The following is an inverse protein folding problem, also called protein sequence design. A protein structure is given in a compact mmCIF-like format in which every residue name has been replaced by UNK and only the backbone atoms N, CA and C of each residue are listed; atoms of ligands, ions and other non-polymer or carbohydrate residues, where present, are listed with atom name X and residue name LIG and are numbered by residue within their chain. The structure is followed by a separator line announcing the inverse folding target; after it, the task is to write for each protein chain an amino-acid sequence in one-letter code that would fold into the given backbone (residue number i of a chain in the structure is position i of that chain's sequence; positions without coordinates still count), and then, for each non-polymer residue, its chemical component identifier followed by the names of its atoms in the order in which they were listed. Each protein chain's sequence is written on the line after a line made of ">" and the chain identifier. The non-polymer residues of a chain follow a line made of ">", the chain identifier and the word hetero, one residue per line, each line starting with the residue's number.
data_IF_288674028257
#
_entry.id   IF_288674028257
#
_cell.length_a   1.000
_cell.length_b   1.000
_cell.length_c   1.000
_cell.angle_alpha   90.00
_cell.angle_beta   90.00
_cell.angle_gamma   90.00
#
_symmetry.space_group_name_H-M   'P 1'
#
loop_
_entity.id
_entity.type
_entity.pdbx_description
1 polymer ?
#
# COMPACT_ATOMS: atom_id res chain seq x y z
N UNK A 1 3.92 3.70 23.92
CA UNK A 1 3.22 3.69 22.61
C UNK A 1 1.59 3.57 22.80
N UNK A 2 0.65 4.39 21.60
CA UNK A 2 -0.14 3.91 22.09
C UNK A 2 -0.94 2.42 22.01
N UNK A 3 -1.93 2.34 23.27
CA UNK A 3 -2.80 1.09 23.33
C UNK A 3 -3.77 0.89 21.89
N UNK A 4 -4.09 -0.25 21.76
CA UNK A 4 -4.54 -0.59 20.78
C UNK A 4 -6.06 -0.34 21.83
N UNK A 5 -7.19 0.53 21.00
CA UNK A 5 -8.50 0.26 21.45
C UNK A 5 -9.84 -0.57 20.78
N UNK A 6 -10.78 -0.75 20.94
CA UNK A 6 -11.87 -1.23 20.67
C UNK A 6 -12.32 -0.73 19.18
N UNK A 7 -12.44 0.62 19.08
CA UNK A 7 -12.36 1.57 17.81
C UNK A 7 -11.43 0.90 16.59
N UNK A 8 -10.31 0.81 17.23
CA UNK A 8 -9.13 0.56 16.37
C UNK A 8 -9.32 -0.99 15.83
N UNK A 9 -9.82 -1.86 16.29
CA UNK A 9 -10.23 -2.92 16.26
C UNK A 9 -11.21 -3.62 15.48
N UNK A 10 -12.05 -2.41 15.41
CA UNK A 10 -13.24 -2.40 14.74
C UNK A 10 -12.58 -2.31 13.05
N UNK A 11 -12.31 -0.50 12.81
CA UNK A 11 -11.67 -0.13 11.84
C UNK A 11 -10.77 -1.14 11.39
N UNK A 12 -10.07 -1.62 11.58
CA UNK A 12 -9.35 -2.94 11.13
C UNK A 12 -9.90 -3.96 10.83
N UNK A 13 -10.97 -4.76 11.13
CA UNK A 13 -11.32 -5.58 10.95
C UNK A 13 -12.28 -5.01 9.63
N UNK A 14 -12.48 -3.61 9.30
CA UNK A 14 -13.59 -3.43 8.32
C UNK A 14 -12.48 -3.37 7.28
N UNK A 15 -11.43 -2.83 7.45
CA UNK A 15 -10.36 -2.69 6.69
C UNK A 15 -9.96 -4.16 5.74
N UNK A 16 -9.68 -4.70 6.89
CA UNK A 16 -9.56 -6.56 5.93
C UNK A 16 -10.66 -7.43 5.53
N UNK A 17 -11.80 -6.85 5.97
CA UNK A 17 -12.92 -7.57 5.27
C UNK A 17 -13.47 -7.23 3.83
N UNK A 18 -13.16 -5.76 3.62
CA UNK A 18 -13.17 -4.51 2.65
C UNK A 18 -11.75 -5.44 1.37
N UNK A 19 -10.52 -5.41 1.89
CA UNK A 19 -9.83 -6.18 1.60
C UNK A 19 -9.85 -7.87 1.11
N UNK A 20 -10.62 -8.28 1.77
CA UNK A 20 -10.84 -9.96 1.67
C UNK A 20 -12.25 -9.79 0.19
N UNK A 21 -12.79 -8.54 0.46
CA UNK A 21 -13.67 -8.71 -0.45
C UNK A 21 -13.43 -7.90 -2.19
N UNK A 22 -12.23 -7.33 -1.91
CA UNK A 22 -11.42 -6.97 -3.22
C UNK A 22 -11.11 -8.16 -4.04
N UNK A 23 -10.28 -9.22 -3.51
CA UNK A 23 -9.74 -10.10 -3.57
C UNK A 23 -10.42 -10.99 -4.51
N UNK A 24 -11.96 -11.52 -3.71
CA UNK A 24 -12.53 -12.23 -4.13
C UNK A 24 -13.74 -11.75 -5.04
N UNK A 25 -14.11 -10.36 -5.30
CA UNK A 25 -15.34 -10.20 -6.12
C UNK A 25 -14.69 -9.03 -6.82
N UNK A 26 -13.45 -8.21 -6.44
CA UNK A 26 -13.41 -6.69 -7.18
C UNK A 26 -11.73 -7.07 -8.13
N UNK A 27 -12.05 -8.45 -8.68
CA UNK A 27 -10.43 -8.15 -9.56
C UNK A 27 -10.83 -9.36 -11.07
N UNK A 28 -12.26 -9.72 -10.88
CA UNK A 28 -12.98 -10.24 -12.40
C UNK A 28 -12.41 -9.58 -13.24
N UNK A 29 -12.58 -10.34 -14.69
CA UNK A 29 -12.17 -9.67 -15.80
C UNK A 29 -10.61 -9.21 -16.33
N UNK A 30 -9.82 -9.69 -15.54
CA UNK A 30 -8.44 -8.83 -15.06
C UNK A 30 -7.69 -9.83 -15.99
N UNK A 31 -6.57 -9.49 -16.50
CA UNK A 31 -5.16 -10.53 -17.07
C UNK A 31 -4.87 -11.12 -15.81
N UNK A 32 -3.93 -12.47 -15.83
CA UNK A 32 -3.60 -13.27 -14.87
C UNK A 32 -2.76 -12.37 -14.09
N UNK A 33 -1.94 -11.67 -14.74
CA UNK A 33 -0.74 -10.84 -13.69
C UNK A 33 -0.81 -9.59 -13.09
N UNK A 34 -2.46 -9.34 -13.27
CA UNK A 34 -3.07 -7.64 -12.80
C UNK A 34 -3.65 -8.36 -11.78
N UNK A 35 -4.20 -9.62 -11.84
CA UNK A 35 -5.23 -10.18 -10.41
C UNK A 35 -4.50 -10.91 -9.64
N UNK A 36 -2.81 -11.60 -9.89
CA UNK A 36 -2.16 -11.88 -8.90
C UNK A 36 -1.55 -10.94 -8.26
N UNK A 37 -1.38 -9.37 -8.71
CA UNK A 37 -0.22 -8.83 -8.40
C UNK A 37 -1.50 -7.98 -7.52
N UNK A 38 -2.38 -7.67 -7.51
CA UNK A 38 -3.83 -7.34 -6.90
C UNK A 38 -4.00 -7.78 -5.52
N UNK A 39 -4.18 -9.28 -5.94
CA UNK A 39 -4.58 -10.37 -4.85
C UNK A 39 -3.17 -10.17 -3.12
N UNK A 40 -1.74 -10.19 -4.26
CA UNK A 40 -0.86 -9.83 -3.27
C UNK A 40 -0.62 -9.06 -2.45
N UNK A 41 -1.16 -7.66 -3.25
CA UNK A 41 -1.32 -6.03 -2.51
C UNK A 41 -2.21 -6.37 -1.43
N UNK A 42 -3.42 -6.50 -1.45
CA UNK A 42 -4.49 -6.83 -0.81
C UNK A 42 -4.84 -7.61 0.37
N UNK A 43 -4.16 -8.87 -0.24
CA UNK A 43 -3.60 -10.00 0.67
C UNK A 43 -2.90 -9.78 2.16
N UNK A 44 -2.02 -9.26 1.82
CA UNK A 44 -1.14 -8.38 2.70
C UNK A 44 -1.55 -6.91 3.34
N UNK A 45 -2.11 -6.80 2.87
CA UNK A 45 -3.24 -5.31 4.11
C UNK A 45 -4.10 -6.41 5.01
N UNK A 46 -5.04 -7.10 4.16
CA UNK A 46 -5.64 -8.18 4.94
C UNK A 46 -4.97 -9.18 6.07
N UNK A 47 -3.78 -9.70 6.05
CA UNK A 47 -2.74 -10.14 6.95
C UNK A 47 -2.39 -9.19 7.65
N UNK A 48 -1.53 -7.85 7.50
CA UNK A 48 -1.49 -6.58 7.89
C UNK A 48 -2.48 -6.14 9.12
N UNK A 49 -3.82 -5.92 8.68
CA UNK A 49 -5.05 -5.52 9.28
C UNK A 49 -5.25 -7.00 10.90
N UNK A 50 -5.36 -7.80 10.45
CA UNK A 50 -5.51 -9.29 11.64
C UNK A 50 -4.35 -9.14 11.94
N UNK A 51 -3.22 -8.37 12.11
CA UNK A 51 -1.75 -9.15 12.92
C UNK A 51 -2.05 -7.65 13.83
N UNK A 52 -2.64 -6.81 13.47
CA UNK A 52 -2.04 -5.30 14.23
C UNK A 52 -3.77 -5.88 15.33
N UNK A 53 -4.66 -6.38 15.39
CA UNK A 53 -5.95 -6.24 15.82
C UNK A 53 -5.15 -7.60 16.95
N UNK A 54 -4.56 -8.65 16.52
CA UNK A 54 -3.80 -9.34 17.53
C UNK A 54 -2.96 -9.14 18.41
N UNK A 55 -1.90 -8.65 17.56
CA UNK A 55 -0.62 -7.82 18.64
C UNK A 55 -0.37 -6.90 18.35
N UNK A 56 -1.48 -5.70 18.12
CA UNK A 56 -0.72 -4.40 18.53
C UNK A 56 -0.44 -3.49 17.47
N UNK A 57 -0.14 -2.68 18.12
CA UNK A 57 0.55 -1.75 17.21
C UNK A 57 2.35 -2.01 17.51
N UNK A 58 2.36 -2.54 18.18
CA UNK A 58 3.78 -3.20 18.60
C UNK A 58 4.46 -3.81 17.22
N UNK A 59 3.71 -4.59 16.90
CA UNK A 59 3.85 -5.15 15.17
C UNK A 59 4.42 -4.30 14.20
N UNK A 60 4.05 -3.14 13.82
CA UNK A 60 4.57 -2.05 13.46
C UNK A 60 6.42 -1.56 13.51
N UNK A 61 6.64 -2.36 14.49
CA UNK A 61 8.40 -1.89 14.71
C UNK A 61 9.23 -2.88 14.06
N UNK A 62 8.40 -4.07 14.13
CA UNK A 62 9.15 -5.80 13.48
C UNK A 62 9.79 -5.43 11.88
N UNK A 63 11.37 -5.44 11.59
CA UNK A 63 11.72 -5.54 9.98
C UNK A 63 11.19 -6.06 9.11
N UNK A 64 11.02 -7.09 9.40
CA UNK A 64 9.49 -8.68 8.69
C UNK A 64 8.73 -7.77 8.02
N UNK A 65 8.09 -6.91 9.11
CA UNK A 65 6.81 -6.14 9.18
C UNK A 65 6.63 -4.79 7.78
N UNK A 66 7.96 -4.35 7.83
CA UNK A 66 8.40 -3.31 7.10
C UNK A 66 9.05 -4.08 5.62
N UNK A 67 9.58 -5.21 6.15
CA UNK A 67 10.03 -6.31 4.41
C UNK A 67 8.46 -6.71 3.64
N UNK A 68 7.46 -7.10 4.36
CA UNK A 68 6.36 -7.60 3.83
C UNK A 68 5.22 -6.65 3.29
N UNK A 69 5.26 -5.82 3.89
CA UNK A 69 4.59 -4.38 4.02
C UNK A 69 5.49 -3.36 2.55
N UNK A 70 6.01 -3.80 2.16
CA UNK A 70 6.84 -3.14 0.47
C UNK A 70 5.85 -3.87 -0.46
N UNK A 71 5.48 -5.46 -0.21
CA UNK A 71 4.87 -5.80 -1.49
C UNK A 71 3.80 -5.26 -1.60
N UNK A 72 2.66 -4.26 -0.72
CA UNK A 72 1.61 -3.43 -0.87
C UNK A 72 1.77 -2.63 -2.15
N UNK A 73 2.51 -1.64 -2.03
CA UNK A 73 2.55 -0.65 -3.02
C UNK A 73 3.05 -0.99 -4.37
N UNK A 74 4.43 -2.51 -3.77
CA UNK A 74 4.87 -2.66 -5.33
C UNK A 74 3.69 -3.74 -6.18
N UNK A 75 3.32 -4.79 -5.82
CA UNK A 75 2.22 -5.75 -6.04
C UNK A 75 1.03 -4.64 -6.73
N UNK A 76 0.24 -3.42 -5.74
CA UNK A 76 -0.47 -2.71 -6.22
C UNK A 76 -0.29 -1.79 -7.74
N UNK A 77 0.83 -1.62 -7.50
CA UNK A 77 1.62 -0.70 -9.07
C UNK A 77 1.78 -1.28 -10.14
N UNK A 78 2.22 -2.81 -9.96
CA UNK A 78 2.57 -3.66 -10.77
C UNK A 78 1.58 -3.99 -11.75
N UNK A 79 0.32 -4.35 -10.73
CA UNK A 79 -1.06 -4.63 -11.71
C UNK A 79 -1.59 -3.33 -12.25
N UNK A 80 -1.27 -2.34 -11.72
CA UNK A 80 -1.45 -1.20 -12.32
C UNK A 80 -0.86 -1.23 -14.23
N UNK A 81 -0.05 -1.30 -13.58
CA UNK A 81 1.10 -1.14 -15.16
C UNK A 81 0.71 -2.11 -15.94
N UNK A 82 0.16 -3.65 -15.34
CA UNK A 82 0.13 -4.69 -16.59
C UNK A 82 -1.58 -4.59 -17.04
N UNK A 83 -2.33 -4.00 -15.88
CA UNK A 83 -3.58 -3.42 -16.64
C UNK A 83 -3.50 -2.29 -18.05
N UNK A 84 -2.95 -1.17 -17.43
CA UNK A 84 -3.05 0.22 -17.93
C UNK A 84 -1.83 0.33 -19.39
N UNK A 85 -0.75 -0.55 -18.77
CA UNK A 85 0.67 0.19 -19.69
C UNK A 85 1.51 -0.87 -20.20
N UNK A 86 0.30 -1.81 -20.71
CA UNK A 86 1.06 -3.37 -21.08
C UNK A 86 2.57 -3.35 -21.88
N UNK A 87 2.90 -2.57 -22.20
CA UNK A 87 4.40 -2.34 -23.06
C UNK A 87 5.48 -1.95 -22.04
N UNK A 88 5.27 -1.81 -20.63
CA UNK A 88 5.93 -1.68 -19.31
C UNK A 88 6.03 -2.51 -18.40
N UNK A 89 5.05 -3.46 -18.88
CA UNK A 89 4.96 -4.60 -17.77
C UNK A 89 6.39 -5.28 -16.95
N UNK A 90 6.82 -5.44 -18.44
CA UNK A 90 8.30 -6.47 -18.19
C UNK A 90 9.48 -5.86 -17.34
N UNK A 91 9.70 -4.59 -18.35
CA UNK A 91 10.47 -3.48 -17.21
C UNK A 91 10.25 -3.68 -15.35
N UNK A 92 8.71 -3.08 -15.78
CA UNK A 92 8.30 -2.74 -13.76
C UNK A 92 8.40 -3.81 -13.28
N UNK A 93 7.91 -5.38 -13.60
CA UNK A 93 8.07 -6.33 -13.49
C UNK A 93 9.57 -6.82 -12.63
N UNK A 94 10.95 -6.56 -13.64
CA UNK A 94 11.80 -6.35 -12.89
C UNK A 94 11.93 -5.47 -11.55
N UNK A 95 11.88 -4.15 -11.77
CA UNK A 95 12.07 -3.30 -11.04
C UNK A 95 11.52 -3.39 -9.68
N UNK A 96 9.95 -3.87 -9.82
CA UNK A 96 9.08 -4.68 -8.63
C UNK A 96 10.27 -5.73 -7.86
N UNK A 97 10.82 -6.70 -8.62
CA UNK A 97 11.38 -7.43 -7.94
C UNK A 97 12.65 -7.42 -7.74
N UNK A 98 13.54 -6.53 -8.18
CA UNK A 98 14.94 -6.20 -7.91
C UNK A 98 14.73 -5.39 -6.39
N UNK A 99 13.49 -3.96 -6.47
CA UNK A 99 13.36 -2.95 -5.58
C UNK A 99 12.80 -3.83 -4.45
N UNK A 100 12.09 -5.16 -4.40
CA UNK A 100 11.58 -5.71 -3.08
C UNK A 100 13.22 -6.58 -2.82
N UNK A 101 13.79 -7.36 -3.40
CA UNK A 101 15.24 -7.90 -2.86
C UNK A 101 15.90 -6.73 -2.54
N UNK A 102 16.08 -5.40 -2.98
CA UNK A 102 16.97 -4.57 -2.78
C UNK A 102 16.47 -3.96 -0.77
N UNK A 103 15.31 -4.10 -0.83
CA UNK A 103 14.67 -3.74 0.53
C UNK A 103 14.74 -4.97 1.64
N UNK A 104 14.64 -5.98 1.07
CA UNK A 104 14.99 -7.18 1.91
C UNK A 104 16.00 -7.47 2.49
N UNK A 105 16.95 -6.92 1.19
CA UNK A 105 18.81 -7.75 1.92
C UNK A 105 19.57 -6.28 2.83
N UNK A 106 18.66 -5.04 1.96
CA UNK A 106 19.09 -3.98 2.71
C UNK A 106 18.85 -3.74 4.34
N UNK A 107 17.82 -4.16 4.76
CA UNK A 107 16.90 -4.17 5.53
C UNK A 107 18.32 -5.00 6.89
N UNK A 108 18.66 -6.46 6.47
CA UNK A 108 19.49 -6.57 7.03
C UNK A 108 21.16 -6.62 7.07
N UNK A 109 21.58 -6.08 5.68
CA UNK A 109 22.87 -5.74 5.90
C UNK A 109 23.44 -4.51 5.41
N UNK A 110 22.25 -3.61 5.69
CA UNK A 110 22.86 -2.31 5.10
C UNK A 110 22.35 -1.06 6.61
N UNK A 111 23.68 -0.28 7.12
CA UNK A 111 23.41 0.84 8.09
C UNK A 111 22.42 1.84 7.55
N UNK A 112 21.58 2.50 8.36
CA UNK A 112 19.79 3.03 8.57
C UNK A 112 19.60 4.15 7.13
N UNK A 113 20.81 4.95 6.74
CA UNK A 113 20.88 5.79 5.31
C UNK A 113 20.48 4.58 4.21
N UNK A 114 21.20 3.99 3.90
CA UNK A 114 21.10 3.34 2.99
C UNK A 114 20.06 2.34 2.50
N UNK A 115 19.69 1.72 3.63
CA UNK A 115 18.07 0.79 3.50
C UNK A 115 17.02 1.69 3.44
N UNK A 116 17.51 3.47 4.13
CA UNK A 116 15.98 4.25 4.04
C UNK A 116 15.90 5.30 2.49
N UNK A 117 17.04 4.99 2.09
CA UNK A 117 16.92 5.91 0.90
C UNK A 117 16.40 4.74 -0.67
N UNK A 118 16.89 3.23 -0.25
CA UNK A 118 16.11 2.29 -1.32
C UNK A 118 14.94 2.07 -0.78
N UNK A 119 14.39 1.98 0.16
CA UNK A 119 13.08 2.12 0.31
C UNK A 119 12.44 3.09 -0.05
N UNK A 120 12.76 4.54 -0.22
CA UNK A 120 11.70 5.96 -0.47
C UNK A 120 11.60 5.67 -1.81
N UNK A 121 13.04 4.96 -2.67
CA UNK A 121 13.03 5.57 -3.84
C UNK A 121 12.06 4.37 -4.89
N UNK A 122 12.15 2.98 -4.26
CA UNK A 122 11.26 1.98 -4.33
C UNK A 122 9.55 2.39 -4.23
N UNK A 123 9.67 2.84 -2.94
CA UNK A 123 8.06 2.92 -2.38
C UNK A 123 7.55 4.49 -3.23
N UNK A 124 8.76 5.46 -3.57
CA UNK A 124 8.08 7.06 -4.51
C UNK A 124 7.92 6.80 -5.49
N UNK A 125 8.41 5.44 -6.43
CA UNK A 125 7.98 5.20 -7.74
C UNK A 125 6.37 4.50 -7.51
N UNK A 126 6.46 3.65 -6.39
CA UNK A 126 5.24 2.18 -6.48
C UNK A 126 4.33 3.55 -6.14
N UNK A 127 4.14 4.22 -4.89
CA UNK A 127 3.15 5.03 -4.58
C UNK A 127 3.10 6.07 -5.69
N UNK A 128 3.83 6.90 -6.19
CA UNK A 128 3.31 7.99 -7.08
C UNK A 128 2.34 7.21 -8.41
N UNK A 129 3.21 6.22 -8.78
CA UNK A 129 2.04 5.60 -9.82
C UNK A 129 0.65 5.20 -10.10
N UNK A 130 0.67 4.49 -8.29
CA UNK A 130 -0.69 4.28 -7.41
C UNK A 130 -1.51 5.53 -7.55
N UNK A 131 -1.06 6.67 -7.45
CA UNK A 131 -1.82 8.16 -7.35
C UNK A 131 -1.84 8.75 -8.17
N UNK A 132 -0.78 8.92 -9.33
CA UNK A 132 -1.83 9.24 -10.63
C UNK A 132 -2.03 8.60 -11.71
N UNK A 133 -1.62 7.73 -11.91
CA UNK A 133 -1.61 6.62 -13.08
C UNK A 133 -3.25 6.74 -13.15
N UNK A 134 -4.57 6.40 -12.19
CA UNK A 134 -5.89 6.53 -12.02
C UNK A 134 -6.15 7.53 -12.18
N UNK A 135 -5.38 8.47 -11.55
CA UNK A 135 -6.39 10.13 -11.76
C UNK A 135 -6.06 10.18 -13.11
N UNK A 136 -4.67 10.60 -13.74
CA UNK A 136 -4.65 10.76 -15.43
C UNK A 136 -5.46 9.86 -15.96
N UNK A 137 -5.82 8.78 -15.98
CA UNK A 137 -6.69 7.96 -16.86
C UNK A 137 -8.02 8.37 -16.80
N UNK A 138 -8.64 8.88 -15.65
CA UNK A 138 -9.60 9.14 -15.94
C UNK A 138 -10.00 10.27 -15.89
N UNK A 139 -9.33 11.77 -15.75
CA UNK A 139 -8.90 12.83 -16.62
C UNK A 139 -9.11 12.82 -18.27
N UNK A 140 -8.29 11.90 -18.73
CA UNK A 140 -8.31 11.58 -20.24
C UNK A 140 -9.32 10.39 -20.43
N UNK A 141 -10.36 10.28 -20.06
CA UNK A 141 -11.45 9.46 -19.85
C UNK A 141 -11.24 8.36 -20.77
N UNK A 142 -9.95 7.54 -20.26
CA UNK A 142 -9.87 5.90 -20.28
C UNK A 142 -10.45 4.74 -19.65
N UNK A 143 -10.70 5.58 -18.50
CA UNK A 143 -11.53 4.64 -17.84
C UNK A 143 -12.85 5.34 -17.12
N UNK A 144 -13.57 4.91 -16.30
CA UNK A 144 -14.78 5.80 -15.86
C UNK A 144 -14.23 6.69 -14.67
N UNK A 145 -14.82 7.66 -14.50
CA UNK A 145 -14.49 9.16 -13.87
C UNK A 145 -14.44 8.43 -12.62
N UNK A 146 -15.24 7.64 -12.02
CA UNK A 146 -14.73 6.94 -10.57
C UNK A 146 -13.71 6.33 -10.39
N UNK A 147 -12.88 6.11 -11.06
CA UNK A 147 -11.61 5.10 -11.00
C UNK A 147 -10.71 6.12 -10.22
N UNK A 148 -10.76 7.53 -10.28
CA UNK A 148 -9.96 8.47 -10.04
C UNK A 148 -9.80 7.96 -8.17
N UNK A 149 -10.67 7.57 -7.37
CA UNK A 149 -10.60 7.08 -6.29
C UNK A 149 -9.47 6.31 -6.30
N UNK A 150 -9.18 4.91 -6.69
CA UNK A 150 -7.59 4.42 -6.39
C UNK A 150 -6.44 5.15 -6.21
N UNK A 151 -6.64 6.08 -7.30
CA UNK A 151 -4.98 7.55 -6.99
C UNK A 151 -5.26 8.36 -5.76
N UNK A 152 -6.79 8.25 -5.15
CA UNK A 152 -6.91 8.99 -3.75
C UNK A 152 -5.92 7.86 -2.95
N UNK A 153 -6.85 6.77 -2.74
CA UNK A 153 -5.89 5.62 -2.10
C UNK A 153 -4.73 5.93 -1.90
N UNK A 154 -4.18 5.81 -3.20
CA UNK A 154 -2.60 5.79 -3.34
C UNK A 154 -2.05 7.22 -2.66
N UNK A 155 -2.89 8.27 -2.31
CA UNK A 155 -2.27 9.16 -1.93
C UNK A 155 -2.79 9.18 -0.49
N UNK A 156 -3.46 8.47 0.08
CA UNK A 156 -3.67 8.69 1.39
C UNK A 156 -2.57 7.84 1.98
N UNK A 157 -2.60 6.14 1.35
CA UNK A 157 -1.32 5.74 2.00
C UNK A 157 -0.18 6.22 1.65
N UNK A 158 0.53 6.98 0.64
CA UNK A 158 1.00 7.95 0.37
C UNK A 158 1.51 8.33 2.16
N UNK A 159 0.43 9.38 2.17
CA UNK A 159 0.79 10.11 3.24
C UNK A 159 1.09 9.39 4.86
N UNK A 160 0.26 8.07 4.77
CA UNK A 160 0.86 7.49 5.93
C UNK A 160 2.08 7.22 5.70
N UNK A 161 2.64 6.62 4.86
CA UNK A 161 3.86 6.20 4.56
C UNK A 161 4.88 7.60 5.13
N UNK A 162 4.81 8.78 4.26
CA UNK A 162 5.25 9.81 4.51
C UNK A 162 5.71 9.97 6.13
N UNK A 163 4.53 10.38 6.81
CA UNK A 163 4.15 10.33 8.24
C UNK A 163 5.29 9.88 8.94
N UNK A 164 5.34 8.05 9.08
CA UNK A 164 6.18 7.18 9.38
C UNK A 164 7.60 7.39 8.89
N UNK A 165 8.30 7.89 7.81
CA UNK A 165 9.04 8.09 7.45
C UNK A 165 9.73 9.27 8.05
N UNK A 166 9.23 10.76 8.49
CA UNK A 166 9.57 11.66 9.09
C UNK A 166 9.63 11.33 10.36
N UNK A 167 9.14 10.36 11.13
CA UNK A 167 9.50 9.31 12.50
C UNK A 167 10.75 8.82 12.65
N UNK A 168 10.82 8.23 11.32
CA UNK A 168 12.04 7.31 11.35
C UNK A 168 13.36 8.66 11.24
N UNK A 169 12.84 9.49 10.55
CA UNK A 169 14.02 10.09 10.21
C UNK A 169 14.79 11.18 11.79
N UNK A 170 13.68 11.45 12.81
CA UNK A 170 13.63 12.09 13.77
C UNK A 170 13.24 13.72 13.51
N UNK A 171 12.74 13.96 12.72
CA UNK A 171 12.19 14.93 11.82
C UNK A 171 10.76 14.98 12.13
N UNK A 172 9.53 14.62 13.37
CA UNK A 172 8.06 14.03 13.21
C UNK A 172 7.68 15.28 12.79
N UNK A 173 6.84 15.05 11.93
CA UNK A 173 5.60 16.11 11.89
C UNK A 173 4.75 16.37 12.17
N UNK A 174 4.00 14.71 13.05
CA UNK A 174 3.25 14.24 13.73
C UNK A 174 3.91 13.64 14.98
N UNK A 175 3.01 13.63 16.26
CA UNK A 175 3.56 12.89 17.44
C UNK A 175 3.08 11.12 16.59
N UNK A 176 3.93 9.78 17.14
CA UNK A 176 4.01 8.62 17.03
C UNK A 176 2.53 8.23 17.59
N UNK A 177 2.16 9.10 18.52
CA UNK A 177 0.85 8.99 18.89
C UNK A 177 -0.38 9.17 18.11
N UNK A 178 -0.23 10.12 17.75
CA UNK A 178 -1.19 10.63 16.64
C UNK A 178 -1.42 10.31 16.13
N UNK A 179 -0.11 9.45 15.26
CA UNK A 179 0.03 8.84 13.78
C UNK A 179 -0.80 7.52 14.12
N UNK A 180 -0.16 7.13 15.04
CA UNK A 180 -0.83 5.25 15.34
C UNK A 180 -2.88 5.78 15.87
N UNK A 181 -3.28 7.12 16.53
CA UNK A 181 -4.51 7.35 16.67
C UNK A 181 -5.11 7.74 15.37
N UNK A 182 -4.59 7.70 14.01
CA UNK A 182 -5.48 8.00 12.96
C UNK A 182 -5.13 7.15 12.09
N UNK A 183 -4.19 5.92 12.03
CA UNK A 183 -3.60 4.99 11.29
C UNK A 183 -4.97 4.46 10.80
N UNK A 184 -5.69 3.43 11.61
CA UNK A 184 -6.61 2.66 11.52
C UNK A 184 -7.78 2.58 11.05
N UNK A 185 -8.05 4.80 10.83
CA UNK A 185 -9.14 5.22 9.81
C UNK A 185 -8.60 5.71 8.62
N UNK A 186 -7.35 5.84 8.74
CA UNK A 186 -6.83 6.08 7.50
C UNK A 186 -6.77 4.84 6.63
N UNK A 187 -6.09 3.41 7.14
CA UNK A 187 -5.90 2.45 5.95
C UNK A 187 -7.77 2.03 5.89
N UNK A 188 -8.67 2.10 6.53
CA UNK A 188 -10.28 2.09 6.03
C UNK A 188 -10.72 2.76 5.12
N UNK A 189 -10.28 4.48 5.14
CA UNK A 189 -10.33 5.17 4.12
C UNK A 189 -9.54 4.91 2.59
N UNK A 190 -8.54 4.37 3.26
CA UNK A 190 -7.59 3.86 2.09
C UNK A 190 -8.20 2.95 1.32
N UNK A 191 -8.72 1.71 2.12
CA UNK A 191 -8.88 0.57 1.36
C UNK A 191 -10.58 0.71 0.79
N UNK A 192 -11.41 1.69 1.53
CA UNK A 192 -13.04 1.70 1.20
C UNK A 192 -12.44 2.71 -0.37
N UNK A 193 -11.37 3.60 -0.88
CA UNK A 193 -11.22 4.27 -1.76
C UNK A 193 -11.00 3.47 -2.71
N UNK A 194 -9.84 2.14 -2.95
CA UNK A 194 -9.69 1.49 -3.64
C UNK A 194 -10.86 0.47 -3.89
N UNK A 195 -11.57 -0.13 -2.93
CA UNK A 195 -12.75 -1.46 -3.51
C UNK A 195 -13.78 -0.38 -4.32
N UNK A 196 -14.21 0.85 -4.07
CA UNK A 196 -14.99 1.80 -4.39
C UNK A 196 -14.29 2.11 -6.03
N UNK A 197 -13.27 2.69 -6.22
CA UNK A 197 -12.38 3.02 -7.01
C UNK A 197 -12.33 1.87 -8.26
N UNK A 198 -11.53 0.40 -7.43
CA UNK A 198 -11.77 -0.22 -8.61
C UNK A 198 -12.93 -0.78 -9.14
N UNK A 199 -13.95 -0.32 -8.80
CA UNK A 199 -15.29 -0.86 -9.06
C UNK A 199 -15.90 -0.26 -10.55
N UNK A 200 -15.25 0.78 -10.62
CA UNK A 200 -15.03 1.56 -12.21
C UNK A 200 -14.11 1.78 -13.14
N UNK A 201 -13.42 0.31 -12.97
CA UNK A 201 -12.18 0.39 -13.77
C UNK A 201 -13.09 0.16 -15.06
#
# INVERSE_FOLDING_TARGET
>A
MKQISVLDRILLLITGLLAAYQISFGLNDLNTLSTWSYTVGFGVLLVAGLLLIILGFEGLENQIVVIVSTLIPLSISLGLVAEHLPQFTTPYLIFAILGFAAIAITRYTAEGKTATIILALTHGIAGSLITFLPIILSIQGKVSGGYFLVGIAGALIGVGGLLLAFLKAGKPILSQKMILTVLPALLLLMTSAFVYGFSFR
#
